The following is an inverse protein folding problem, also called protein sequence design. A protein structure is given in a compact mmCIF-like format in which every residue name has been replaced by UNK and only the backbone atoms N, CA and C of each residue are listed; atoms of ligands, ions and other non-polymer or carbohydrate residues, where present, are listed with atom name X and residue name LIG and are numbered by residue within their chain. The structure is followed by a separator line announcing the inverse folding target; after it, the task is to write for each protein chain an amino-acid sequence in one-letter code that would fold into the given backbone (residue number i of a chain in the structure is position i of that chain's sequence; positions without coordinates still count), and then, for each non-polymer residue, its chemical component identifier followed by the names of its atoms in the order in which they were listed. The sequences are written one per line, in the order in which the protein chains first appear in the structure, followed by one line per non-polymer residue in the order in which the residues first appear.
data_IF_120093757590
#
_entry.id   IF_120093757590
#
_cell.length_a   1.000
_cell.length_b   1.000
_cell.length_c   1.000
_cell.angle_alpha   90.00
_cell.angle_beta   90.00
_cell.angle_gamma   90.00
#
_symmetry.space_group_name_H-M   'P 1'
#
loop_
_entity.id
_entity.type
_entity.pdbx_description
1 polymer ?
#
# COMPACT_ATOMS: atom_id res chain seq x y z
N UNK A 1 -2.88 -14.94 21.94
CA UNK A 1 -2.40 -14.93 20.45
C UNK A 1 -2.42 -13.33 20.29
N UNK A 2 -1.42 -12.64 19.92
CA UNK A 2 -0.94 -11.32 19.14
C UNK A 2 -1.08 -11.64 17.82
N UNK A 3 -1.99 -11.18 17.19
CA UNK A 3 -1.86 -10.72 15.90
C UNK A 3 -0.76 -9.63 15.42
N UNK A 4 0.23 -9.75 14.23
CA UNK A 4 1.10 -8.72 14.28
C UNK A 4 0.62 -7.55 13.55
N UNK A 5 0.81 -6.03 14.52
CA UNK A 5 0.31 -5.24 13.37
C UNK A 5 0.93 -4.78 12.26
N UNK A 6 0.75 -4.21 11.45
CA UNK A 6 1.34 -3.89 9.99
C UNK A 6 0.61 -2.35 10.10
N UNK A 7 1.18 -1.44 9.16
CA UNK A 7 0.72 -0.63 8.58
C UNK A 7 1.40 -0.90 6.99
N UNK A 8 0.42 -0.53 6.09
CA UNK A 8 0.40 -0.35 4.88
C UNK A 8 0.46 1.32 4.33
N UNK A 9 1.45 1.16 3.76
CA UNK A 9 1.73 2.69 3.24
C UNK A 9 1.58 2.94 1.62
N UNK A 10 0.94 3.02 0.62
CA UNK A 10 0.98 3.23 -0.58
C UNK A 10 1.20 4.78 -1.10
N UNK A 11 2.33 4.63 -1.63
CA UNK A 11 2.45 6.34 -2.93
C UNK A 11 2.47 6.37 -3.87
N UNK A 12 2.05 7.27 -4.18
CA UNK A 12 2.19 7.79 -5.57
C UNK A 12 2.76 9.29 -5.80
N UNK A 13 3.84 9.38 -7.21
CA UNK A 13 3.45 10.98 -7.53
C UNK A 13 2.33 11.96 -7.10
N UNK A 14 1.15 11.76 -6.99
CA UNK A 14 0.12 12.27 -6.59
C UNK A 14 -0.45 12.93 -5.23
N UNK A 15 -0.03 11.16 -4.50
CA UNK A 15 -0.61 11.24 -3.10
C UNK A 15 0.13 10.28 -2.33
N UNK A 16 -0.16 10.27 -1.18
CA UNK A 16 0.17 9.20 -0.07
C UNK A 16 -1.16 8.36 0.95
N UNK A 17 -1.53 7.25 0.73
CA UNK A 17 -2.48 6.81 1.24
C UNK A 17 -1.58 5.70 2.71
N UNK A 18 -2.34 6.16 4.00
CA UNK A 18 -1.61 5.23 5.11
C UNK A 18 -1.92 4.69 5.94
N UNK A 19 -2.65 2.99 6.33
CA UNK A 19 -3.33 2.27 6.93
C UNK A 19 -3.49 2.94 8.35
N UNK A 20 -5.08 3.04 8.74
CA UNK A 20 -5.34 2.85 9.87
C UNK A 20 -5.30 2.25 10.79
N UNK A 21 -5.69 0.84 9.84
CA UNK A 21 -5.84 -0.39 10.28
C UNK A 21 -5.49 -1.40 9.01
N UNK A 22 -4.35 -2.48 9.55
CA UNK A 22 -4.56 -3.57 8.67
C UNK A 22 -4.05 -4.67 9.44
N UNK A 23 -4.84 -5.72 9.03
CA UNK A 23 -4.54 -7.48 9.53
C UNK A 23 -3.51 -7.62 8.12
N UNK A 24 -2.84 -8.85 8.78
CA UNK A 24 -1.73 -9.57 7.88
C UNK A 24 -2.04 -10.84 8.77
N UNK A 25 -2.55 -11.72 7.07
CA UNK A 25 -2.06 -13.34 7.07
C UNK A 25 -1.25 -13.94 6.37
N UNK A 26 -1.05 -15.15 6.79
CA UNK A 26 -0.32 -16.07 5.99
C UNK A 26 -0.75 -16.22 4.06
N UNK A 27 -1.58 -15.29 3.38
CA UNK A 27 -1.45 -15.61 2.43
C UNK A 27 -2.44 -14.23 1.94
N UNK A 28 -1.98 -13.22 2.62
CA UNK A 28 -2.53 -11.86 2.26
C UNK A 28 -2.81 -10.84 3.33
N UNK A 29 -3.57 -9.85 3.11
CA UNK A 29 -3.86 -8.74 4.33
C UNK A 29 -5.00 -8.49 3.92
N UNK A 30 -5.40 -7.26 4.86
CA UNK A 30 -6.54 -6.42 4.34
C UNK A 30 -6.05 -5.06 5.12
N UNK A 31 -7.00 -3.42 4.78
CA UNK A 31 -6.68 -2.77 5.88
C UNK A 31 -7.71 -1.50 5.60
N UNK A 32 -7.59 -0.68 6.31
CA UNK A 32 -8.59 0.32 6.12
C UNK A 32 -7.25 1.86 5.78
N UNK A 33 -7.37 2.57 4.72
CA UNK A 33 -6.85 3.72 4.67
C UNK A 33 -7.23 5.34 4.26
N UNK A 34 -6.11 5.85 4.73
CA UNK A 34 -7.24 7.45 4.12
C UNK A 34 -5.52 8.31 3.25
N UNK A 35 -6.48 8.77 2.44
CA UNK A 35 -5.47 8.84 1.52
C UNK A 35 -5.96 10.95 1.29
N UNK A 36 -4.15 10.95 1.19
CA UNK A 36 -4.06 12.14 1.74
C UNK A 36 -3.00 12.46 0.16
N UNK A 37 -3.83 13.78 -1.04
CA UNK A 37 -3.46 14.05 -2.20
C UNK A 37 -2.44 14.84 -1.81
N UNK A 38 -1.53 14.98 -2.82
CA UNK A 38 -0.63 16.50 -3.32
C UNK A 38 -1.59 17.73 -3.31
N UNK A 39 -1.03 18.81 -2.66
CA UNK A 39 -2.09 20.32 -2.60
C UNK A 39 -2.19 20.48 -4.04
N UNK A 40 -1.28 20.19 -5.13
CA UNK A 40 -1.63 20.51 -6.77
C UNK A 40 -2.78 19.35 -7.56
N UNK A 41 -3.36 18.66 -6.64
CA UNK A 41 -3.73 17.18 -7.36
C UNK A 41 -5.54 17.15 -6.90
N UNK A 42 -5.51 18.42 -4.97
CA UNK A 42 -6.50 17.91 -4.23
C UNK A 42 -7.89 18.29 -4.95
N UNK A 43 -7.99 18.82 -6.62
CA UNK A 43 -8.94 19.57 -7.26
C UNK A 43 -10.02 17.92 -7.54
N UNK A 44 -8.33 16.77 -7.65
CA UNK A 44 -8.83 15.84 -8.81
C UNK A 44 -9.29 14.63 -8.03
N UNK A 45 -8.49 14.54 -6.88
CA UNK A 45 -8.32 13.28 -5.52
C UNK A 45 -8.23 13.99 -4.36
N UNK A 46 -9.92 14.47 -4.44
CA UNK A 46 -10.19 14.77 -2.47
C UNK A 46 -9.54 13.43 -1.66
N UNK A 47 -9.42 13.96 -0.40
CA UNK A 47 -8.76 13.49 0.51
C UNK A 47 -10.25 12.29 0.78
N UNK A 48 -9.62 11.09 0.91
CA UNK A 48 -10.62 10.04 0.81
C UNK A 48 -10.73 8.68 1.66
N UNK A 49 -11.22 8.05 2.50
CA UNK A 49 -11.18 7.03 3.28
C UNK A 49 -10.92 5.38 1.90
N UNK A 50 -10.38 4.28 1.96
CA UNK A 50 -10.72 3.08 1.51
C UNK A 50 -10.47 2.35 1.95
N UNK A 51 -10.96 1.03 1.56
CA UNK A 51 -10.19 -0.60 2.08
C UNK A 51 -9.64 -0.96 1.00
N UNK A 52 -8.61 -2.00 1.58
CA UNK A 52 -7.88 -2.83 0.47
C UNK A 52 -8.15 -4.40 0.79
N UNK A 53 -8.01 -4.64 -0.39
CA UNK A 53 -7.86 -6.99 0.03
C UNK A 53 -6.57 -7.18 -0.36
N UNK A 54 -5.54 -7.43 -0.25
CA UNK A 54 -4.23 -7.96 -0.72
C UNK A 54 -4.13 -9.55 -0.42
N UNK A 55 -3.89 -10.82 -1.36
CA UNK A 55 -3.77 -11.88 -1.47
C UNK A 55 -2.31 -11.99 -2.56
N UNK A 56 -1.58 -13.17 -1.41
CA UNK A 56 -0.43 -13.65 -1.69
C UNK A 56 -0.31 -14.73 -2.11
N UNK A 57 0.57 -15.22 -3.20
CA UNK A 57 0.28 -16.81 -3.64
C UNK A 57 1.65 -17.12 -3.92
N UNK A 58 1.62 -18.69 -3.61
CA UNK A 58 2.94 -19.34 -3.36
C UNK A 58 3.83 -19.17 -2.28
N UNK A 59 5.40 -20.32 -2.38
CA UNK A 59 5.82 -20.20 -1.11
C UNK A 59 7.06 -19.15 -1.43
N UNK A 60 7.34 -18.55 -1.84
CA UNK A 60 8.48 -17.36 -1.93
C UNK A 60 7.38 -16.32 -2.71
N UNK A 61 6.47 -16.01 -2.13
CA UNK A 61 5.58 -14.91 -3.04
C UNK A 61 6.43 -13.49 -3.26
N UNK A 62 6.69 -13.59 -4.66
CA UNK A 62 7.24 -12.06 -5.39
C UNK A 62 6.14 -11.45 -6.33
N UNK A 63 5.11 -11.28 -6.52
CA UNK A 63 3.84 -10.72 -6.85
C UNK A 63 2.51 -10.81 -5.25
N UNK A 64 2.25 -9.99 -5.80
CA UNK A 64 0.80 -9.71 -4.71
C UNK A 64 -0.53 -9.11 -5.71
N UNK A 65 -1.85 -9.47 -5.26
CA UNK A 65 -2.31 -9.17 -6.29
C UNK A 65 -3.78 -8.60 -5.33
N UNK A 66 -4.46 -7.81 -5.50
CA UNK A 66 -5.24 -6.85 -4.63
C UNK A 66 -6.82 -6.48 -5.18
N UNK A 67 -7.31 -5.82 -4.42
CA UNK A 67 -8.24 -4.86 -4.94
C UNK A 67 -8.40 -3.52 -4.11
N UNK A 68 -8.54 -2.51 -3.96
CA UNK A 68 -9.03 -1.57 -3.28
C UNK A 68 -10.06 -1.39 -3.73
N UNK A 69 -10.72 -0.32 -2.75
CA UNK A 69 -12.31 0.04 -2.24
C UNK A 69 -12.06 1.34 -2.49
N UNK A 70 -12.59 2.72 -2.83
CA UNK A 70 -12.80 3.87 -2.09
C UNK A 70 -14.41 4.26 -1.86
N UNK A 71 -14.50 5.15 -1.26
CA UNK A 71 -16.08 5.97 -1.52
C UNK A 71 -16.20 6.36 -3.09
N UNK A 72 -15.40 6.40 -4.22
CA UNK A 72 -15.42 6.62 -5.20
C UNK A 72 -15.82 5.72 -6.32
N UNK A 73 -14.28 4.71 -6.14
CA UNK A 73 -14.34 3.66 -7.35
C UNK A 73 -14.02 2.52 -6.39
N UNK A 74 -13.96 1.26 -7.19
CA UNK A 74 -13.45 -0.27 -6.85
C UNK A 74 -12.91 -0.42 -7.71
N UNK A 75 -11.22 -0.98 -7.82
CA UNK A 75 -10.40 -1.81 -8.92
C UNK A 75 -9.69 -2.54 -8.25
N UNK A 76 -9.10 -3.27 -9.35
CA UNK A 76 -8.27 -3.90 -9.13
C UNK A 76 -6.45 -3.53 -8.96
N UNK A 77 -5.72 -3.77 -8.41
CA UNK A 77 -4.16 -3.89 -8.71
C UNK A 77 -3.49 -5.28 -8.53
N UNK A 78 -2.04 -5.32 -8.78
CA UNK A 78 -1.18 -5.93 -9.37
C UNK A 78 -0.07 -5.20 -8.38
N UNK A 79 0.80 -5.76 -7.60
CA UNK A 79 1.93 -5.15 -7.25
C UNK A 79 2.72 -6.20 -7.05
N UNK A 80 4.20 -5.69 -6.85
CA UNK A 80 5.75 -6.80 -7.28
C UNK A 80 6.59 -6.20 -6.45
N UNK A 81 6.73 -7.36 -5.65
CA UNK A 81 8.43 -7.28 -4.67
C UNK A 81 9.32 -6.35 -5.23
N UNK A 82 9.47 -5.73 -4.73
CA UNK A 82 11.45 -4.33 -5.06
C UNK A 82 12.34 -4.95 -4.66
N UNK A 83 12.27 -5.72 -3.17
CA UNK A 83 13.23 -5.99 -2.27
C UNK A 83 12.92 -6.43 -1.16
N UNK A 84 13.82 -7.63 -0.40
CA UNK A 84 13.35 -8.12 0.91
C UNK A 84 14.69 -8.21 1.39
N UNK A 85 15.70 -7.38 0.72
CA UNK A 85 17.22 -7.68 1.82
C UNK A 85 17.69 -6.45 2.10
N UNK A 86 17.35 -5.23 1.86
CA UNK A 86 16.72 -3.52 2.41
C UNK A 86 15.95 -3.42 3.05
N UNK A 87 16.48 -3.20 5.12
CA UNK A 87 15.99 -2.52 6.40
C UNK A 87 16.33 -1.23 6.01
N UNK A 88 15.33 -0.49 5.39
CA UNK A 88 15.27 0.90 5.56
C UNK A 88 14.63 1.28 6.78
N UNK A 89 15.48 1.74 7.51
CA UNK A 89 15.05 2.26 8.97
C UNK A 89 14.00 3.68 9.37
N UNK A 90 13.40 4.06 7.83
CA UNK A 90 12.63 5.09 7.90
C UNK A 90 11.60 4.52 5.82
N UNK A 91 10.75 4.87 6.19
CA UNK A 91 10.19 6.03 5.15
C UNK A 91 10.17 6.36 4.07
N UNK A 92 11.29 7.23 4.70
CA UNK A 92 11.91 8.02 3.26
C UNK A 92 13.21 7.69 2.56
N UNK A 93 13.59 6.73 3.23
CA UNK A 93 14.88 5.96 2.63
C UNK A 93 14.07 5.12 1.42
N UNK A 94 12.96 3.96 2.06
CA UNK A 94 12.28 2.65 0.79
C UNK A 94 11.54 4.16 -0.61
N UNK A 95 11.24 5.34 0.04
CA UNK A 95 11.05 6.04 -1.27
C UNK A 95 11.98 6.56 -2.24
N UNK A 96 12.84 6.85 -1.74
CA UNK A 96 14.22 7.27 -2.28
C UNK A 96 14.56 6.04 -3.28
N UNK A 97 14.32 5.03 -2.78
CA UNK A 97 15.19 4.05 -3.66
C UNK A 97 14.31 2.90 -4.74
N UNK A 98 12.66 3.87 -4.42
CA UNK A 98 11.47 3.63 -5.12
C UNK A 98 11.84 4.18 -6.32
N UNK A 99 11.89 5.65 -6.34
CA UNK A 99 12.29 6.46 -7.49
C UNK A 99 13.80 6.45 -8.21
N UNK A 100 14.42 5.32 -7.86
CA UNK A 100 16.05 5.39 -8.60
C UNK A 100 15.88 4.07 -9.47
N UNK A 101 14.48 3.50 -9.95
CA UNK A 101 14.59 2.60 -10.56
C UNK A 101 14.55 2.68 -12.04
N UNK A 102 14.92 3.10 -12.80
CA UNK A 102 14.44 3.21 -14.16
C UNK A 102 13.64 1.72 -15.11
#
# INVERSE_FOLDING_TARGET
MNSPTGHATLRTAESSSRSSNATVEKTGGSGTYENTPQAAHQRRSPRHTGACRLNLAGRIPTELAGRYYTDRFTAGMDLVLIGRTTDYSTFAQGAAADTATP
#
